data_IF_124029701332
#
_entry.id   IF_124029701332
#
_cell.length_a   1.000
_cell.length_b   1.000
_cell.length_c   1.000
_cell.angle_alpha   90.00
_cell.angle_beta   90.00
_cell.angle_gamma   90.00
#
_symmetry.space_group_name_H-M   'P 1'
#
loop_
_entity.id
_entity.type
_entity.pdbx_description
1 polymer ?
#
# COMPACT_ATOMS: atom_id res chain seq x y z
N UNK A 1 21.54 -4.24 13.14
CA UNK A 1 21.72 -5.46 14.23
C UNK A 1 22.52 -6.07 13.23
N UNK A 2 24.10 -6.14 14.36
CA UNK A 2 24.92 -7.02 13.71
C UNK A 2 24.64 -8.53 13.08
N UNK A 3 24.89 -9.67 13.07
CA UNK A 3 24.49 -10.89 12.26
C UNK A 3 25.50 -11.16 13.64
N UNK A 4 24.50 -12.63 13.94
CA UNK A 4 24.98 -13.49 15.05
C UNK A 4 26.54 -14.44 14.34
N UNK A 5 27.80 -13.50 15.26
CA UNK A 5 29.24 -14.59 14.57
C UNK A 5 29.09 -16.00 13.81
N UNK A 6 29.61 -16.28 12.86
CA UNK A 6 29.29 -17.67 12.54
C UNK A 6 29.11 -18.06 11.42
N UNK A 7 28.09 -17.38 10.97
CA UNK A 7 27.09 -17.55 9.52
C UNK A 7 27.66 -17.41 8.12
N UNK A 8 28.60 -16.55 8.48
CA UNK A 8 29.42 -16.22 6.89
C UNK A 8 28.48 -15.45 5.99
N UNK A 9 27.49 -14.76 6.86
CA UNK A 9 26.24 -13.59 6.27
C UNK A 9 27.14 -12.16 6.19
N UNK A 10 26.91 -11.89 4.63
CA UNK A 10 27.36 -10.73 4.34
C UNK A 10 26.66 -9.52 4.68
N UNK A 11 26.20 -8.83 5.23
CA UNK A 11 25.62 -7.84 5.30
C UNK A 11 26.14 -5.73 5.08
N UNK A 12 25.22 -5.86 3.46
CA UNK A 12 25.18 -4.86 2.73
C UNK A 12 23.87 -3.54 2.80
N UNK A 13 24.33 -2.44 2.42
CA UNK A 13 22.90 -1.75 2.35
C UNK A 13 22.19 -2.47 0.97
N UNK A 14 20.82 -2.38 1.43
CA UNK A 14 19.70 -3.29 -0.06
C UNK A 14 20.22 -2.49 -1.47
N UNK A 15 20.37 -1.08 -1.35
CA UNK A 15 20.74 -0.24 -2.57
C UNK A 15 21.63 -0.76 -3.51
N UNK A 16 22.36 -1.55 -3.04
CA UNK A 16 23.92 -2.29 -3.27
C UNK A 16 23.72 -2.92 -3.87
N UNK A 17 23.35 -4.23 -3.00
CA UNK A 17 22.80 -5.64 -3.28
C UNK A 17 21.44 -5.79 -4.27
N UNK A 18 20.82 -4.88 -4.30
CA UNK A 18 19.60 -5.53 -5.10
C UNK A 18 20.26 -5.33 -7.14
N UNK A 19 21.22 -5.05 -6.88
CA UNK A 19 21.88 -5.14 -8.41
C UNK A 19 22.25 -6.56 -8.99
N UNK A 20 21.52 -7.22 -9.72
CA UNK A 20 21.79 -8.24 -10.22
C UNK A 20 21.31 -9.72 -9.45
N UNK A 21 20.37 -8.79 -8.68
CA UNK A 21 19.12 -10.13 -7.90
C UNK A 21 18.28 -10.63 -8.52
N UNK A 22 18.09 -11.99 -8.46
CA UNK A 22 17.03 -12.54 -9.44
C UNK A 22 15.42 -12.55 -8.51
N UNK A 23 15.54 -12.41 -6.77
CA UNK A 23 14.58 -12.66 -6.01
C UNK A 23 14.84 -11.90 -4.87
N UNK A 24 14.04 -11.12 -4.21
CA UNK A 24 14.56 -10.58 -2.83
C UNK A 24 13.46 -11.59 -2.13
N UNK A 25 13.98 -12.51 -0.92
CA UNK A 25 13.40 -12.93 0.11
C UNK A 25 13.28 -11.66 1.50
N UNK A 26 12.64 -11.12 1.79
CA UNK A 26 12.10 -10.32 3.04
C UNK A 26 11.55 -11.11 4.15
N UNK A 27 12.09 -11.19 4.84
CA UNK A 27 11.96 -11.44 6.14
C UNK A 27 10.49 -10.11 7.61
N UNK A 28 9.61 -10.27 7.51
CA UNK A 28 8.77 -9.51 8.20
C UNK A 28 7.29 -9.28 8.10
N UNK A 29 6.74 -8.99 8.39
CA UNK A 29 5.19 -8.24 8.31
C UNK A 29 5.41 -8.03 6.79
N UNK A 30 3.60 -7.69 6.55
CA UNK A 30 3.19 -6.96 4.67
C UNK A 30 4.04 -5.28 4.87
N UNK A 31 4.59 -4.61 5.93
CA UNK A 31 4.96 -3.32 6.12
C UNK A 31 6.42 -3.56 5.30
N UNK A 32 6.81 -4.77 5.97
CA UNK A 32 8.33 -4.83 5.37
C UNK A 32 8.18 -5.70 3.84
N UNK A 33 7.32 -5.42 3.04
CA UNK A 33 7.10 -5.97 1.69
C UNK A 33 6.62 -4.89 1.08
N UNK A 34 6.07 -3.85 1.96
CA UNK A 34 5.20 -2.67 1.23
C UNK A 34 6.96 -1.75 0.92
N UNK A 35 7.71 -1.77 1.92
CA UNK A 35 8.73 -0.76 1.81
C UNK A 35 9.77 -0.93 0.08
N UNK A 36 9.72 -2.70 0.35
CA UNK A 36 10.65 -3.76 -0.92
C UNK A 36 10.24 -3.49 -1.78
N UNK A 37 8.60 -4.00 -2.04
CA UNK A 37 8.22 -3.78 -3.29
C UNK A 37 8.23 -2.43 -4.28
N UNK A 38 8.53 -0.98 -4.01
CA UNK A 38 8.91 0.33 -4.51
C UNK A 38 10.39 -0.19 -5.34
N UNK A 39 11.05 -0.72 -4.33
CA UNK A 39 12.59 -0.44 -4.60
C UNK A 39 12.87 -1.62 -5.74
N UNK A 40 12.17 -3.07 -5.57
CA UNK A 40 12.11 -3.82 -6.31
C UNK A 40 11.04 -3.85 -7.97
N UNK A 41 10.38 -3.54 -7.89
CA UNK A 41 9.24 -2.77 -8.72
C UNK A 41 9.89 -1.71 -9.85
N UNK A 42 11.07 -0.80 -9.72
CA UNK A 42 11.90 0.11 -10.87
C UNK A 42 13.00 -1.23 -11.68
N UNK A 43 13.52 -2.18 -11.28
CA UNK A 43 13.96 -3.05 -10.82
C UNK A 43 13.44 -4.16 -11.86
N UNK A 44 12.28 -4.37 -11.40
CA UNK A 44 11.37 -5.90 -12.09
C UNK A 44 11.86 -6.80 -11.48
N UNK A 45 12.32 -6.91 -10.14
CA UNK A 45 12.65 -8.09 -9.28
C UNK A 45 11.33 -8.46 -8.30
N UNK A 46 11.23 -9.69 -8.13
CA UNK A 46 10.01 -10.62 -7.68
C UNK A 46 10.65 -10.37 -6.23
N UNK A 47 9.65 -10.29 -5.39
CA UNK A 47 9.85 -10.43 -4.11
C UNK A 47 8.79 -11.49 -3.54
N UNK A 48 9.52 -12.69 -2.43
CA UNK A 48 8.97 -13.32 -1.73
C UNK A 48 8.82 -12.70 -0.27
N UNK A 49 7.78 -12.85 0.30
CA UNK A 49 7.31 -12.48 2.06
C UNK A 49 7.60 -13.64 2.79
N UNK A 50 8.62 -13.76 3.66
CA UNK A 50 8.32 -14.37 4.72
C UNK A 50 7.72 -13.90 6.15
N UNK A 51 6.78 -14.57 6.64
CA UNK A 51 6.30 -13.72 8.13
C UNK A 51 6.58 -14.26 9.43
N UNK A 52 7.04 -14.20 10.13
CA UNK A 52 8.17 -14.34 11.44
C UNK A 52 7.30 -14.24 12.35
N UNK A 53 5.87 -13.77 12.62
CA UNK A 53 4.90 -13.24 13.21
C UNK A 53 3.41 -13.48 12.90
N UNK A 54 2.27 -12.94 12.89
CA UNK A 54 0.97 -12.90 12.20
C UNK A 54 1.20 -12.76 10.92
N UNK A 55 -0.21 -13.83 10.63
CA UNK A 55 0.10 -14.13 8.83
C UNK A 55 -0.18 -12.57 8.38
N UNK A 56 0.20 -12.43 7.46
CA UNK A 56 0.13 -11.27 6.75
C UNK A 56 -0.70 -11.61 5.22
N UNK A 57 -0.99 -10.23 4.50
CA UNK A 57 -1.43 -10.38 3.44
C UNK A 57 -0.88 -10.78 1.91
N UNK A 58 0.69 -10.55 2.04
CA UNK A 58 1.81 -10.78 1.43
C UNK A 58 2.72 -11.52 1.94
N UNK A 59 3.07 -11.75 3.02
CA UNK A 59 3.84 -12.41 3.78
C UNK A 59 3.09 -14.04 4.04
N UNK A 60 3.40 -15.20 3.09
CA UNK A 60 2.68 -16.19 3.45
C UNK A 60 3.53 -17.60 4.06
N UNK A 61 4.96 -17.05 4.03
CA UNK A 61 6.04 -18.13 4.23
C UNK A 61 5.92 -18.02 5.99
N UNK A 62 5.50 -19.18 6.82
CA UNK A 62 5.72 -19.19 8.06
C UNK A 62 7.05 -20.09 8.77
N UNK A 63 7.64 -19.32 9.48
CA UNK A 63 8.85 -20.36 10.23
C UNK A 63 8.85 -21.94 9.68
N UNK A 64 7.75 -22.51 9.81
CA UNK A 64 7.40 -24.08 9.80
C UNK A 64 7.56 -24.33 8.20
N UNK A 65 7.10 -23.03 7.21
CA UNK A 65 7.58 -23.42 6.00
C UNK A 65 9.07 -23.20 5.43
N UNK A 66 9.81 -22.78 6.11
CA UNK A 66 11.23 -22.16 5.71
C UNK A 66 11.47 -23.48 4.97
N UNK A 67 11.47 -24.43 5.23
CA UNK A 67 12.09 -25.81 4.14
C UNK A 67 11.43 -25.57 2.55
N UNK A 68 10.72 -24.37 3.06
CA UNK A 68 10.16 -24.74 1.16
C UNK A 68 10.58 -23.81 0.45
N UNK A 69 11.86 -23.06 0.78
CA UNK A 69 12.85 -21.65 0.30
C UNK A 69 13.33 -22.66 -0.81
N UNK A 70 13.64 -24.31 -0.78
CA UNK A 70 14.04 -25.03 -1.45
C UNK A 70 13.11 -24.81 -2.68
N UNK A 71 12.01 -25.08 -3.19
CA UNK A 71 10.88 -24.91 -4.08
C UNK A 71 11.42 -23.26 -5.06
N UNK A 72 12.35 -22.52 -4.04
CA UNK A 72 12.52 -21.45 -5.24
C UNK A 72 13.59 -21.81 -6.26
N UNK A 73 14.72 -22.64 -5.40
CA UNK A 73 15.20 -22.77 -6.40
C UNK A 73 15.22 -23.87 -7.60
N UNK A 74 14.41 -24.86 -6.95
CA UNK A 74 13.87 -25.26 -8.31
C UNK A 74 12.78 -24.95 -9.29
N UNK A 75 12.88 -23.46 -9.10
CA UNK A 75 11.82 -22.85 -9.88
C UNK A 75 10.30 -22.93 -9.73
N UNK A 76 9.68 -24.02 -8.39
CA UNK A 76 8.64 -24.31 -8.41
C UNK A 76 8.02 -23.28 -7.65
N UNK A 77 7.43 -22.30 -8.30
CA UNK A 77 6.77 -20.90 -7.55
C UNK A 77 5.93 -20.48 -8.45
N UNK A 78 5.18 -19.40 -8.27
CA UNK A 78 4.07 -18.66 -9.30
C UNK A 78 4.44 -17.23 -9.08
N UNK A 79 4.63 -16.47 -9.71
CA UNK A 79 4.79 -14.75 -9.82
C UNK A 79 3.59 -14.63 -9.79
N UNK A 80 3.10 -13.38 -9.20
CA UNK A 80 1.67 -12.91 -9.08
C UNK A 80 1.72 -11.27 -9.15
N UNK A 81 1.06 -10.66 -9.98
CA UNK A 81 1.70 -9.36 -10.16
C UNK A 81 0.67 -8.37 -9.52
N UNK A 82 1.41 -7.19 -8.96
CA UNK A 82 -0.06 -6.52 -8.19
C UNK A 82 0.18 -5.16 -9.02
N UNK A 83 -0.30 -4.21 -8.85
CA UNK A 83 -0.55 -2.95 -9.33
C UNK A 83 0.02 -1.84 -8.24
N UNK A 84 0.56 -1.36 -9.49
CA UNK A 84 1.35 -0.08 -8.36
C UNK A 84 0.56 1.23 -8.26
N UNK A 85 0.36 2.14 -7.45
CA UNK A 85 0.12 3.57 -7.53
C UNK A 85 1.23 4.55 -8.04
N UNK A 86 1.34 5.46 -9.36
CA UNK A 86 1.78 6.92 -8.99
C UNK A 86 1.32 7.57 -7.95
N UNK A 87 1.84 8.38 -7.38
CA UNK A 87 1.31 9.08 -6.42
C UNK A 87 1.80 10.49 -6.94
N UNK A 88 1.22 11.63 -7.05
CA UNK A 88 2.30 12.72 -7.06
C UNK A 88 1.38 13.94 -6.54
N UNK A 89 1.81 15.20 -6.47
CA UNK A 89 1.50 16.02 -5.81
C UNK A 89 1.76 17.58 -6.91
N UNK A 90 0.91 17.93 -7.08
CA UNK A 90 1.28 19.15 -8.24
C UNK A 90 1.11 20.76 -7.62
N UNK A 91 1.57 21.82 -7.55
CA UNK A 91 1.64 23.27 -7.00
C UNK A 91 2.26 23.95 -7.73
N UNK A 92 1.38 25.17 -8.47
CA UNK A 92 1.72 26.17 -9.75
C UNK A 92 2.25 25.29 -10.46
N UNK A 93 1.84 24.28 -11.42
CA UNK A 93 1.90 23.34 -12.57
C UNK A 93 3.27 22.68 -12.48
N UNK A 94 3.93 22.61 -11.36
CA UNK A 94 5.05 21.83 -10.82
C UNK A 94 4.65 20.50 -10.07
N UNK A 95 5.55 19.60 -10.18
CA UNK A 95 5.49 18.49 -9.39
C UNK A 95 6.04 18.52 -8.20
N UNK A 96 5.61 18.54 -7.05
CA UNK A 96 7.00 18.92 -5.58
C UNK A 96 6.71 17.59 -5.25
N UNK A 97 6.14 16.37 -5.26
CA UNK A 97 6.12 15.26 -4.90
C UNK A 97 5.93 14.51 -5.59
N UNK A 98 6.66 13.16 -5.49
CA UNK A 98 6.27 11.54 -6.40
C UNK A 98 6.54 10.47 -5.16
N UNK A 99 5.52 9.82 -5.34
CA UNK A 99 5.92 8.57 -4.51
C UNK A 99 5.53 7.51 -5.14
N UNK A 100 5.57 5.88 -4.90
CA UNK A 100 5.05 4.68 -5.52
C UNK A 100 3.90 4.31 -4.55
N UNK A 101 2.67 3.77 -4.54
CA UNK A 101 2.07 2.99 -3.23
C UNK A 101 1.52 1.81 -3.33
N UNK A 102 1.94 0.63 -3.06
CA UNK A 102 1.23 -0.64 -3.02
C UNK A 102 -0.10 -0.61 -2.48
N UNK A 103 -0.43 0.08 -1.46
CA UNK A 103 -1.97 -0.10 -1.16
C UNK A 103 -2.56 1.17 -1.25
N UNK A 104 -2.24 2.26 -0.76
CA UNK A 104 -2.91 3.46 -0.83
C UNK A 104 -2.41 4.79 -0.92
N UNK A 105 -2.69 5.58 -1.56
CA UNK A 105 -2.63 6.96 -0.70
C UNK A 105 -3.31 7.85 -0.30
N UNK A 106 -3.56 7.63 1.14
CA UNK A 106 -4.47 9.03 1.79
C UNK A 106 -4.41 10.35 2.22
N UNK A 107 -5.61 11.37 1.46
CA UNK A 107 -5.50 12.49 1.73
C UNK A 107 -6.18 12.67 3.45
N UNK A 108 -5.65 13.10 4.12
CA UNK A 108 -6.29 13.46 5.37
C UNK A 108 -6.01 14.60 5.98
N UNK A 109 -7.33 15.68 6.84
CA UNK A 109 -7.07 16.42 7.82
C UNK A 109 -5.97 15.99 8.95
N UNK A 110 -5.27 17.60 8.70
CA UNK A 110 -4.23 16.88 9.18
C UNK A 110 -4.45 17.77 10.61
N UNK A 111 -5.62 17.72 11.01
CA UNK A 111 -6.02 18.49 12.39
C UNK A 111 -7.10 17.44 12.89
N UNK A 112 -7.19 17.61 14.37
CA UNK A 112 -8.57 16.82 14.94
C UNK A 112 -9.75 16.88 14.99
N UNK A 113 -10.00 18.26 15.10
CA UNK A 113 -10.94 19.15 15.50
C UNK A 113 -12.00 19.92 14.14
N UNK A 114 -11.46 19.71 12.84
CA UNK A 114 -12.36 20.45 11.69
C UNK A 114 -12.59 19.27 10.38
N UNK A 115 -13.95 19.02 9.73
CA UNK A 115 -13.73 18.01 8.99
C UNK A 115 -13.13 19.23 7.52
N UNK A 116 -12.58 18.43 6.25
CA UNK A 116 -12.16 18.82 5.58
C UNK A 116 -12.42 18.82 4.01
N UNK A 117 -12.61 19.89 2.77
CA UNK A 117 -13.52 19.71 1.95
C UNK A 117 -12.34 19.39 0.85
N UNK A 118 -12.54 18.07 -0.06
CA UNK A 118 -11.98 18.00 -1.24
C UNK A 118 -12.92 17.38 -2.67
N UNK A 119 -12.57 17.77 -3.42
CA UNK A 119 -12.85 17.84 -4.61
C UNK A 119 -12.24 15.93 -5.22
N UNK A 120 -12.96 15.09 -5.90
CA UNK A 120 -12.15 13.86 -6.50
C UNK A 120 -12.82 14.52 -8.09
N UNK A 121 -12.13 14.10 -9.20
CA UNK A 121 -12.18 14.61 -10.15
C UNK A 121 -11.57 13.17 -11.20
N UNK A 122 -12.45 12.99 -12.13
CA UNK A 122 -11.45 11.98 -13.20
C UNK A 122 -10.90 12.12 -14.60
N UNK A 123 -10.63 11.81 -15.71
CA UNK A 123 -10.61 11.85 -16.69
C UNK A 123 -11.58 12.22 -17.58
N UNK A 124 -12.89 11.80 -17.54
CA UNK A 124 -14.66 12.46 -17.41
C UNK A 124 -14.50 13.74 -17.05
N UNK A 125 -14.11 14.50 -15.83
CA UNK A 125 -14.34 15.71 -15.25
C UNK A 125 -14.70 15.47 -13.46
N UNK A 126 -15.25 16.18 -13.09
CA UNK A 126 -15.64 16.25 -11.99
C UNK A 126 -15.96 15.03 -11.15
N UNK A 127 -15.70 14.15 -10.28
CA UNK A 127 -16.76 12.79 -10.22
C UNK A 127 -17.64 13.27 -8.72
N UNK A 128 -17.15 13.60 -7.63
CA UNK A 128 -17.65 13.91 -6.70
C UNK A 128 -16.70 14.91 -5.77
N UNK A 129 -17.82 15.75 -4.96
CA UNK A 129 -17.38 16.22 -3.34
C UNK A 129 -17.06 15.80 -2.25
N UNK A 130 -16.07 15.61 -1.48
CA UNK A 130 -16.41 15.05 -0.25
C UNK A 130 -16.22 16.18 1.05
N UNK A 131 -17.09 16.47 1.86
CA UNK A 131 -16.72 16.25 3.53
C UNK A 131 -16.29 15.41 4.50
N UNK A 132 -15.07 15.76 4.86
CA UNK A 132 -15.06 14.61 6.27
C UNK A 132 -13.57 15.12 6.85
N UNK A 133 -13.01 13.49 7.27
CA UNK A 133 -11.92 13.29 7.76
C UNK A 133 -11.02 12.95 6.80
N UNK A 134 -11.50 13.17 5.31
CA UNK A 134 -10.42 12.75 3.81
C UNK A 134 -10.83 11.58 3.05
N UNK A 135 -10.29 11.13 2.20
CA UNK A 135 -10.03 10.24 1.17
C UNK A 135 -8.54 9.21 1.04
N UNK A 136 -9.75 7.69 0.83
CA UNK A 136 -8.23 6.57 0.64
C UNK A 136 -8.34 6.72 -0.75
N UNK A 137 -7.26 6.59 -1.79
CA UNK A 137 -7.36 6.19 -3.17
C UNK A 137 -6.09 5.03 -2.74
N UNK A 138 -7.29 3.87 -3.14
CA UNK A 138 -6.37 2.51 -2.88
C UNK A 138 -6.36 1.26 -4.15
N UNK A 139 -5.42 0.68 -4.38
CA UNK A 139 -4.83 -0.39 -5.31
C UNK A 139 -6.14 -1.65 -4.99
N UNK A 140 -6.14 -2.56 -5.85
CA UNK A 140 -6.31 -3.56 -4.85
C UNK A 140 -5.71 -4.22 -3.95
N UNK A 141 -4.48 -4.55 -4.24
CA UNK A 141 -3.78 -4.89 -2.73
C UNK A 141 -4.04 -4.23 -1.55
N UNK A 142 -4.42 -2.73 -1.44
CA UNK A 142 -4.98 -1.81 -0.80
C UNK A 142 -6.15 -2.35 0.17
N UNK A 143 -7.30 -3.21 -0.59
CA UNK A 143 -8.31 -3.05 -0.55
C UNK A 143 -8.78 -3.53 0.63
N UNK A 144 -8.21 -4.57 0.77
CA UNK A 144 -8.12 -5.11 2.31
C UNK A 144 -7.17 -4.34 3.77
N UNK A 145 -6.60 -3.28 3.25
CA UNK A 145 -5.87 -2.45 4.14
C UNK A 145 -6.61 -1.58 4.74
N UNK A 146 -6.26 0.07 4.74
CA UNK A 146 -6.68 1.02 5.51
C UNK A 146 -8.39 0.97 4.76
N UNK A 147 -8.39 0.92 3.74
CA UNK A 147 -9.56 1.21 3.08
C UNK A 147 -10.36 0.42 3.07
N UNK A 148 -10.62 -1.02 3.57
CA UNK A 148 -11.84 -1.91 4.31
C UNK A 148 -11.91 -1.39 5.63
N UNK A 149 -11.41 -0.74 6.65
CA UNK A 149 -11.30 -0.15 8.20
C UNK A 149 -12.07 1.48 7.92
N UNK A 150 -12.08 2.18 6.61
CA UNK A 150 -13.08 3.09 6.04
C UNK A 150 -14.24 2.64 5.78
N UNK A 151 -14.60 1.67 5.58
CA UNK A 151 -15.71 0.93 4.76
C UNK A 151 -15.46 1.10 3.07
N UNK A 152 -14.55 0.99 2.95
CA UNK A 152 -14.46 0.45 1.33
C UNK A 152 -14.25 -0.96 1.03
N UNK A 153 -15.11 -1.30 -0.54
CA UNK A 153 -15.08 -2.36 -0.83
C UNK A 153 -13.71 -3.65 -0.58
N UNK A 154 -13.58 -4.62 -0.51
CA UNK A 154 -12.51 -5.34 -1.06
C UNK A 154 -12.83 -5.90 -2.64
N UNK A 155 -11.92 -5.80 -2.90
CA UNK A 155 -11.77 -6.13 -4.47
C UNK A 155 -10.30 -7.29 -4.26
N UNK A 156 -11.02 -8.44 -5.50
CA UNK A 156 -10.20 -8.97 -6.72
C UNK A 156 -8.65 -8.41 -6.41
N UNK A 157 -7.83 -9.18 -6.17
CA UNK A 157 -6.12 -8.57 -6.57
C UNK A 157 -5.81 -8.44 -8.38
N UNK A 158 -6.97 -9.30 -8.98
CA UNK A 158 -6.20 -9.25 -10.52
C UNK A 158 -7.30 -8.41 -11.03
N UNK A 159 -8.17 -7.36 -10.32
CA UNK A 159 -8.59 -6.16 -10.59
C UNK A 159 -8.02 -5.26 -11.32
N UNK A 160 -8.27 -4.26 -12.24
CA UNK A 160 -7.73 -3.11 -12.72
C UNK A 160 -8.09 -1.69 -11.95
N UNK A 161 -8.30 -1.42 -11.05
CA UNK A 161 -9.46 -0.60 -10.85
C UNK A 161 -8.98 0.40 -9.51
N UNK A 162 -9.05 1.81 -9.93
CA UNK A 162 -8.92 3.11 -7.93
C UNK A 162 -10.16 2.46 -7.38
N UNK A 163 -10.02 2.40 -6.35
CA UNK A 163 -10.99 2.32 -5.12
C UNK A 163 -11.16 3.79 -4.51
N UNK A 164 -11.62 4.40 -4.03
CA UNK A 164 -11.87 5.84 -3.90
C UNK A 164 -12.94 5.58 -2.61
N UNK A 165 -12.17 5.41 -1.47
CA UNK A 165 -13.20 5.75 0.03
C UNK A 165 -13.23 6.50 0.63
N UNK A 166 -14.45 7.67 0.94
CA UNK A 166 -14.55 8.64 1.73
C UNK A 166 -14.29 7.94 3.34
N UNK A 167 -13.59 9.08 4.10
CA UNK A 167 -13.21 8.86 5.58
C UNK A 167 -14.19 9.80 6.32
N UNK A 168 -14.83 9.30 7.17
CA UNK A 168 -16.23 9.80 8.21
C UNK A 168 -17.03 10.96 7.54
N UNK A 169 -17.29 10.54 5.96
CA UNK A 169 -17.92 11.62 5.42
C UNK A 169 -19.41 11.65 5.63
N UNK A 170 -20.47 12.69 5.70
CA UNK A 170 -21.90 12.30 5.93
C UNK A 170 -22.44 11.80 5.22
N UNK A 171 -23.53 11.35 5.07
CA UNK A 171 -24.26 10.88 4.32
C UNK A 171 -25.17 11.71 3.07
N UNK A 172 -25.18 13.24 3.29
CA UNK A 172 -25.78 13.89 2.16
C UNK A 172 -25.05 15.03 2.06
N UNK A 173 -24.87 14.85 0.53
CA UNK A 173 -24.27 16.44 -0.45
C UNK A 173 -23.07 16.47 -0.24
N UNK A 174 -22.39 15.73 -1.46
CA UNK A 174 -20.81 15.72 -2.03
C UNK A 174 -20.70 16.67 -2.68
N UNK A 175 -20.36 18.03 -2.41
CA UNK A 175 -19.50 19.24 -3.03
C UNK A 175 -18.07 19.25 -2.62
N UNK A 176 -17.57 18.58 -2.96
CA UNK A 176 -15.52 19.18 -2.90
C UNK A 176 -14.81 20.04 -3.53
N UNK A 177 -14.33 21.44 -3.16
CA UNK A 177 -13.79 22.17 -3.18
C UNK A 177 -12.55 22.26 -2.09
N UNK A 178 -11.42 22.15 -2.50
CA UNK A 178 -10.14 22.65 -1.48
C UNK A 178 -10.42 24.30 -1.39
N UNK A 179 -11.13 24.92 -0.91
CA UNK A 179 -11.63 26.66 -0.74
C UNK A 179 -9.82 26.75 -0.48
N UNK A 180 -9.93 27.99 -1.63
CA UNK A 180 -8.62 28.42 -1.85
C UNK A 180 -8.27 29.50 -0.31
N UNK A 181 -9.22 29.33 0.17
CA UNK A 181 -8.55 30.14 1.26
C UNK A 181 -8.93 29.18 3.11
N UNK A 182 -9.05 27.80 2.63
CA UNK A 182 -8.70 26.73 3.87
C UNK A 182 -7.47 27.19 4.55
N UNK A 183 -6.76 27.64 5.74
CA UNK A 183 -6.10 27.64 6.83
C UNK A 183 -6.36 26.04 7.45
N UNK A 184 -6.42 25.29 6.80
CA UNK A 184 -6.92 23.32 7.72
C UNK A 184 -5.31 23.17 6.78
N UNK A 185 -4.44 22.62 7.82
CA UNK A 185 -3.85 21.45 7.93
C UNK A 185 -3.80 20.29 7.09
N UNK A 186 -3.92 19.91 5.96
CA UNK A 186 -4.14 18.54 5.26
C UNK A 186 -2.87 17.76 4.40
N UNK A 187 -3.09 16.62 4.77
CA UNK A 187 -1.80 15.54 4.84
C UNK A 187 -2.39 14.75 4.03
N UNK A 188 -1.04 14.53 3.12
CA UNK A 188 -1.23 13.31 2.30
C UNK A 188 0.09 11.87 2.64
N UNK A 189 -0.41 10.54 3.40
CA UNK A 189 0.04 9.88 3.21
C UNK A 189 0.26 8.76 2.21
N UNK A 190 1.65 7.76 2.29
CA UNK A 190 1.41 6.86 0.85
C UNK A 190 1.57 5.44 1.37
N UNK A 191 1.24 4.80 1.76
CA UNK A 191 1.21 3.17 2.22
C UNK A 191 1.48 3.46 3.69
N UNK A 192 1.09 4.55 4.59
CA UNK A 192 1.31 4.60 5.84
C UNK A 192 2.75 5.37 6.22
N UNK A 193 3.22 5.68 4.90
CA UNK A 193 4.84 6.68 5.22
C UNK A 193 4.68 7.73 5.74
N UNK A 194 5.69 8.27 5.71
CA UNK A 194 5.66 9.90 6.43
C UNK A 194 4.75 10.76 5.84
N UNK A 195 4.21 11.79 6.33
CA UNK A 195 3.14 12.63 6.00
C UNK A 195 3.87 13.77 4.84
N UNK A 196 3.49 13.95 3.96
CA UNK A 196 3.30 15.50 3.41
C UNK A 196 2.68 16.05 3.54
N UNK A 197 3.12 17.34 4.02
CA UNK A 197 1.83 18.37 4.42
C UNK A 197 1.96 19.35 3.35
N UNK A 198 0.49 19.12 2.77
CA UNK A 198 -0.43 19.75 1.33
C UNK A 198 -1.01 21.67 2.00
N UNK A 199 -0.87 22.43 0.92
CA UNK A 199 -1.42 23.76 0.79
C UNK A 199 -2.76 23.88 -0.11
N UNK A 200 -3.53 24.85 0.47
CA UNK A 200 -4.47 25.43 -0.34
C UNK A 200 -4.36 25.67 -1.85
N UNK A 201 -5.00 24.72 -2.65
CA UNK A 201 -4.47 24.64 -3.99
C UNK A 201 -3.64 24.18 -5.05
N UNK A 202 -2.98 22.85 -3.65
CA UNK A 202 -2.40 21.87 -4.15
C UNK A 202 -3.83 20.86 -4.71
N UNK A 203 -2.98 19.91 -6.30
CA UNK A 203 -3.40 18.93 -6.75
C UNK A 203 -3.11 18.13 -6.47
N UNK A 204 -3.50 16.46 -5.77
CA UNK A 204 -2.98 14.80 -5.72
C UNK A 204 -3.74 14.44 -6.69
N UNK A 205 -2.39 14.24 -7.79
CA UNK A 205 -2.78 12.72 -8.97
C UNK A 205 -2.53 11.52 -8.56
N UNK A 206 -3.26 10.88 -8.38
CA UNK A 206 -2.85 9.51 -8.12
C UNK A 206 -3.75 8.45 -9.73
N UNK A 207 -2.87 7.84 -9.97
CA UNK A 207 -2.90 6.94 -11.32
C UNK A 207 -2.57 5.52 -10.88
N UNK A 208 -3.16 4.37 -11.83
CA UNK A 208 -2.18 3.33 -12.29
C UNK A 208 -0.33 3.57 -12.30
N UNK A 209 0.25 2.91 -12.14
CA UNK A 209 2.01 3.10 -12.07
C UNK A 209 2.35 2.02 -13.49
N UNK A 210 2.76 2.37 -14.26
CA UNK A 210 3.71 1.43 -14.96
C UNK A 210 4.13 0.31 -14.49
N UNK A 211 4.59 0.69 -13.08
CA UNK A 211 5.32 -0.86 -12.54
C UNK A 211 4.08 -1.23 -11.60
N UNK A 212 4.34 -3.03 -11.77
CA UNK A 212 3.92 -3.79 -11.03
C UNK A 212 4.45 -4.36 -10.01
N UNK A 213 4.09 -4.65 -8.74
CA UNK A 213 4.92 -5.19 -7.79
C UNK A 213 5.12 -7.01 -8.09
N UNK A 214 5.86 -7.76 -8.05
CA UNK A 214 6.03 -8.93 -8.28
C UNK A 214 5.88 -10.10 -6.91
N UNK A 215 4.93 -10.70 -6.72
CA UNK A 215 5.30 -11.40 -5.40
C UNK A 215 5.31 -12.97 -5.59
N UNK A 216 6.01 -13.49 -5.08
CA UNK A 216 6.32 -14.54 -5.29
C UNK A 216 5.57 -15.45 -4.28
N UNK A 217 4.63 -16.55 -4.87
CA UNK A 217 3.77 -17.28 -4.44
C UNK A 217 4.22 -18.53 -4.22
N UNK A 218 4.24 -19.46 -3.50
CA UNK A 218 4.41 -21.07 -3.08
C UNK A 218 3.17 -22.16 -2.76
N UNK A 219 2.19 -21.30 -2.22
CA UNK A 219 1.04 -21.69 -1.87
C UNK A 219 0.16 -21.55 -2.44
N UNK A 220 -0.84 -22.44 -3.13
CA UNK A 220 -2.15 -22.26 -3.64
C UNK A 220 -3.01 -21.76 -3.10
N UNK A 221 -2.91 -21.49 -1.92
CA UNK A 221 -3.89 -20.48 -1.28
C UNK A 221 -4.91 -19.70 -1.88
N UNK A 222 -5.76 -19.29 -2.24
CA UNK A 222 -6.87 -18.34 -2.47
C UNK A 222 -6.82 -17.08 -1.65
N UNK A 223 -7.59 -16.14 -2.72
CA UNK A 223 -7.26 -14.93 -1.85
C UNK A 223 -8.55 -15.28 -0.63
N UNK A 224 -9.15 -15.37 -1.11
CA UNK A 224 -10.45 -15.93 0.22
C UNK A 224 -10.22 -16.48 1.01
N UNK A 225 -9.44 -17.30 1.08
CA UNK A 225 -8.79 -17.93 2.42
C UNK A 225 -7.50 -17.10 2.95
N UNK A 226 -7.08 -16.35 2.38
CA UNK A 226 -6.13 -15.30 3.01
C UNK A 226 -7.18 -14.54 4.23
N UNK A 227 -8.11 -13.99 3.03
CA UNK A 227 -9.04 -12.68 3.90
C UNK A 227 -9.83 -13.43 5.02
N UNK A 228 -10.38 -14.68 4.67
CA UNK A 228 -11.12 -15.08 5.66
C UNK A 228 -10.21 -15.39 7.31
N UNK A 229 -8.99 -16.11 6.90
CA UNK A 229 -8.30 -16.37 8.37
C UNK A 229 -7.61 -14.64 8.53
N UNK A 230 -7.80 -13.85 7.97
CA UNK A 230 -7.25 -12.41 9.12
C UNK A 230 -8.23 -11.89 9.70
N UNK A 231 -9.87 -11.86 9.17
CA UNK A 231 -10.67 -11.46 9.44
C UNK A 231 -11.61 -12.02 10.50
N UNK A 232 -10.87 -13.55 10.40
CA UNK A 232 -11.13 -14.45 12.38
C UNK A 232 -10.29 -14.04 12.91
N UNK A 233 -8.83 -14.10 12.95
CA UNK A 233 -7.99 -13.29 13.66
C UNK A 233 -7.75 -12.25 14.30
N UNK A 234 -8.36 -11.27 13.66
CA UNK A 234 -8.72 -9.75 14.11
C UNK A 234 -9.87 -9.86 15.02
N UNK A 235 -10.27 -10.97 15.10
CA UNK A 235 -11.86 -10.85 16.30
C UNK A 235 -10.93 -11.58 17.73
N UNK A 236 -10.21 -12.00 17.97
CA UNK A 236 -9.70 -12.64 18.71
C UNK A 236 -8.82 -12.12 20.20
N UNK A 237 -8.15 -10.74 20.01
CA UNK A 237 -7.31 -10.11 20.17
C UNK A 237 -7.55 -9.26 21.55
N UNK A 238 -8.81 -9.29 22.46
CA UNK A 238 -9.32 -8.57 23.25
C UNK A 238 -9.60 -10.07 24.25
N UNK A 239 -8.69 -11.20 24.60
CA UNK A 239 -8.61 -11.90 25.95
C UNK A 239 -7.71 -12.62 26.40
N UNK A 240 -6.32 -12.09 26.73
CA UNK A 240 -5.67 -12.03 27.88
C UNK A 240 -4.54 -10.95 28.34
#
# INVERSE_FOLDING_TARGET
QEPPEGYGLNIEPLQQEIRGADMIIAFGGDGTILHLSKTAAHRDIPVRGGNLGSLGFMAELESKDLLRLRDLCDGKYEIERHMLLDVSVQRDGRVIYSNLALNEALIARGNISRVIRLQIFTEQGKLVDVAGDGVIVASQPGSPAYSLSAGGPVVEPTARNLIVSPICAPERVITVQTEKNSYKPVLLSVDGGRAFSLRSGDSIEVRRSKFDTKLVRLSKRSFCEILQKKMLMGGTSNEE
#
